data_IF_431709756390
#
_entry.id   IF_431709756390
#
_cell.length_a   1.000
_cell.length_b   1.000
_cell.length_c   1.000
_cell.angle_alpha   90.00
_cell.angle_beta   90.00
_cell.angle_gamma   90.00
#
_symmetry.space_group_name_H-M   'P 1'
#
loop_
_entity.id
_entity.type
_entity.pdbx_description
1 polymer ?
#
# COMPACT_ATOMS: atom_id res chain seq x y z
N UNK A 1 27.90 -0.37 11.29
CA UNK A 1 26.63 -0.97 10.72
C UNK A 1 27.53 -0.48 9.05
N UNK A 2 27.57 -1.24 8.47
CA UNK A 2 28.26 -1.22 7.08
C UNK A 2 26.97 -0.36 6.12
N UNK A 3 26.57 0.52 5.13
CA UNK A 3 26.71 0.81 4.08
C UNK A 3 27.08 0.65 2.48
N UNK A 4 25.72 -0.12 2.01
CA UNK A 4 26.07 -0.23 0.25
C UNK A 4 25.17 0.56 -0.43
N UNK A 5 25.93 1.31 -1.87
CA UNK A 5 25.03 2.47 -2.31
C UNK A 5 24.58 1.30 -3.27
N UNK A 6 23.08 1.57 -4.14
CA UNK A 6 22.60 0.76 -4.91
C UNK A 6 21.07 1.79 -5.93
N UNK A 7 21.19 1.37 -6.57
CA UNK A 7 19.85 2.24 -7.04
C UNK A 7 18.49 0.77 -6.91
N UNK A 8 17.73 1.36 -6.87
CA UNK A 8 16.39 0.01 -6.51
C UNK A 8 16.43 -0.78 -7.76
N UNK A 9 16.76 -0.54 -8.85
CA UNK A 9 16.42 -1.87 -9.88
C UNK A 9 17.54 -2.45 -9.63
N UNK A 10 18.92 -2.46 -8.90
CA UNK A 10 19.63 -3.61 -8.78
C UNK A 10 18.85 -4.44 -7.79
N UNK A 11 18.18 -3.98 -6.98
CA UNK A 11 17.52 -4.75 -5.62
C UNK A 11 16.40 -5.50 -5.61
N UNK A 12 15.43 -4.71 -6.95
CA UNK A 12 14.05 -4.99 -6.98
C UNK A 12 13.73 -4.64 -8.33
N UNK A 13 12.73 -5.75 -9.03
CA UNK A 13 11.73 -5.14 -10.26
C UNK A 13 10.67 -4.48 -9.55
N UNK A 14 10.01 -3.74 -10.50
CA UNK A 14 8.72 -2.75 -10.44
C UNK A 14 7.76 -3.31 -12.00
N UNK A 15 6.68 -4.19 -11.37
CA UNK A 15 5.74 -4.56 -12.22
C UNK A 15 4.36 -3.38 -12.49
N UNK A 16 4.39 -2.71 -13.28
CA UNK A 16 3.36 -2.40 -13.42
C UNK A 16 1.91 -3.08 -14.42
N UNK A 17 0.76 -2.60 -13.48
CA UNK A 17 -0.91 -3.68 -14.19
C UNK A 17 -1.15 -3.53 -14.91
N UNK A 18 -2.08 -4.19 -15.26
CA UNK A 18 -2.92 -4.33 -16.46
C UNK A 18 -4.14 -2.75 -16.61
N UNK A 19 -3.73 -2.18 -17.86
CA UNK A 19 -4.79 -1.10 -18.30
C UNK A 19 -6.63 -2.26 -18.62
N UNK A 20 -6.98 -1.47 -17.24
CA UNK A 20 -8.30 -2.31 -17.17
C UNK A 20 -9.33 -1.09 -18.30
N UNK A 21 -10.47 -1.95 -18.98
CA UNK A 21 -11.38 -0.81 -19.61
C UNK A 21 -12.30 -1.26 -18.98
N UNK A 22 -12.71 0.53 -19.01
CA UNK A 22 -14.23 1.03 -18.00
C UNK A 22 -15.51 0.63 -18.51
N UNK A 23 -15.86 -0.43 -19.36
CA UNK A 23 -16.83 -0.80 -19.38
C UNK A 23 -16.88 -2.16 -18.65
N UNK A 24 -15.81 -2.69 -18.19
CA UNK A 24 -16.54 -3.83 -16.91
C UNK A 24 -16.31 -3.72 -15.76
N UNK A 25 -16.09 -1.96 -15.52
CA UNK A 25 -16.36 -1.70 -14.06
C UNK A 25 -17.67 -2.23 -13.40
N UNK A 26 -17.99 -2.20 -12.24
CA UNK A 26 -19.21 -3.11 -11.62
C UNK A 26 -18.76 -2.61 -9.99
N UNK A 27 -20.73 -2.86 -9.84
CA UNK A 27 -19.90 -2.82 -8.48
C UNK A 27 -20.28 -4.11 -7.99
N UNK A 28 -20.50 -5.03 -8.14
CA UNK A 28 -20.17 -6.15 -7.74
C UNK A 28 -19.16 -6.97 -8.18
N UNK A 29 -18.69 -8.48 -7.99
CA UNK A 29 -17.69 -9.08 -9.09
C UNK A 29 -16.92 -10.19 -8.07
N UNK A 30 -16.02 -10.48 -8.80
CA UNK A 30 -15.18 -11.76 -8.25
C UNK A 30 -14.10 -11.04 -7.40
N UNK A 31 -13.58 -9.54 -8.34
CA UNK A 31 -12.20 -9.34 -8.11
C UNK A 31 -12.18 -7.58 -7.87
N UNK A 32 -11.40 -6.63 -7.29
CA UNK A 32 -11.76 -5.56 -6.35
C UNK A 32 -10.27 -4.72 -7.56
N UNK A 33 -10.45 -3.79 -8.55
CA UNK A 33 -9.27 -3.29 -8.76
C UNK A 33 -8.69 -2.54 -8.25
N UNK A 34 -6.99 -2.97 -7.79
CA UNK A 34 -6.22 -1.52 -7.20
C UNK A 34 -6.51 0.02 -7.85
N UNK A 35 -6.41 0.66 -6.90
CA UNK A 35 -6.20 2.03 -7.40
C UNK A 35 -5.67 3.18 -6.15
N UNK A 36 -5.57 4.00 -6.67
CA UNK A 36 -4.27 4.87 -5.49
C UNK A 36 -5.48 4.98 -4.32
N UNK A 37 -6.82 4.88 -4.45
CA UNK A 37 -7.44 5.27 -2.69
C UNK A 37 -7.06 3.41 -2.51
N UNK A 38 -6.53 2.73 -2.42
CA UNK A 38 -6.04 1.70 -1.55
C UNK A 38 -4.67 1.67 -0.68
N UNK A 39 -4.21 3.04 -0.94
CA UNK A 39 -3.24 3.47 0.07
C UNK A 39 -3.77 4.41 0.89
N UNK A 40 -3.65 3.82 2.38
CA UNK A 40 -3.42 4.91 3.10
C UNK A 40 -1.84 5.32 3.27
N UNK A 41 -1.62 6.47 2.34
CA UNK A 41 0.14 7.18 2.54
C UNK A 41 0.35 8.00 3.65
N UNK A 42 -0.39 8.11 4.64
CA UNK A 42 0.00 8.72 6.21
C UNK A 42 0.04 7.72 6.91
N UNK A 43 0.04 6.89 6.97
CA UNK A 43 0.21 5.75 7.66
C UNK A 43 1.05 4.27 7.03
N UNK A 44 1.32 4.61 5.90
CA UNK A 44 1.85 4.12 5.14
C UNK A 44 1.46 2.16 4.76
N UNK A 45 -0.09 1.96 4.69
CA UNK A 45 -0.81 0.76 4.67
C UNK A 45 -1.40 1.19 3.86
N UNK A 46 -1.95 -0.59 3.92
CA UNK A 46 -3.26 -1.08 2.60
C UNK A 46 -4.79 -0.25 3.21
N UNK A 47 -4.91 0.28 2.31
CA UNK A 47 -7.00 1.04 2.92
C UNK A 47 -7.80 0.53 1.87
N UNK A 48 -8.90 -0.32 2.48
CA UNK A 48 -10.00 -0.54 1.55
C UNK A 48 -10.85 0.55 1.01
N UNK A 49 -10.75 0.69 -0.29
CA UNK A 49 -11.25 1.59 -1.01
C UNK A 49 -12.85 2.23 -0.70
N UNK A 50 -13.36 3.06 -0.43
CA UNK A 50 -14.80 2.96 -0.21
C UNK A 50 -15.28 4.54 -1.07
N UNK A 51 -14.32 5.07 -1.45
CA UNK A 51 -14.90 5.82 -2.70
C UNK A 51 -15.46 5.97 -3.72
N UNK A 52 -15.98 4.63 -4.54
CA UNK A 52 -16.59 4.40 -5.22
C UNK A 52 -17.46 3.26 -5.25
N UNK A 53 -18.39 2.99 -5.94
CA UNK A 53 -19.39 2.02 -5.79
C UNK A 53 -18.55 1.29 -7.36
N UNK A 54 -17.99 1.40 -8.07
CA UNK A 54 -17.69 0.42 -9.12
C UNK A 54 -16.05 0.00 -9.08
N UNK A 55 -15.97 -0.54 -8.06
CA UNK A 55 -14.57 -1.35 -7.66
C UNK A 55 -14.05 -2.28 -8.29
N UNK A 56 -14.78 -3.15 -8.47
CA UNK A 56 -14.98 -4.51 -9.24
C UNK A 56 -15.08 -4.34 -10.70
N UNK A 57 -14.28 -5.45 -11.10
CA UNK A 57 -14.32 -5.62 -12.50
C UNK A 57 -14.40 -7.27 -13.08
N UNK A 58 -14.79 -7.02 -14.04
CA UNK A 58 -15.98 -8.27 -14.61
C UNK A 58 -15.42 -8.96 -15.86
N UNK A 59 -14.43 -8.05 -16.20
CA UNK A 59 -13.74 -8.51 -17.93
C UNK A 59 -12.72 -9.34 -17.59
N UNK A 60 -11.86 -9.65 -18.86
CA UNK A 60 -10.93 -10.76 -18.80
C UNK A 60 -9.96 -10.37 -17.60
N UNK A 61 -9.32 -11.35 -17.33
CA UNK A 61 -8.26 -11.19 -16.37
C UNK A 61 -7.24 -12.28 -16.42
N UNK A 62 -5.63 -11.49 -16.60
CA UNK A 62 -4.54 -12.53 -16.86
C UNK A 62 -4.14 -12.88 -15.41
N UNK A 63 -4.00 -13.71 -15.20
CA UNK A 63 -3.22 -14.56 -14.14
C UNK A 63 -2.22 -13.76 -13.31
N UNK A 64 -1.45 -13.15 -14.09
CA UNK A 64 -0.23 -12.31 -13.61
C UNK A 64 -0.75 -11.25 -13.08
N UNK A 65 -1.67 -10.35 -13.07
CA UNK A 65 -2.38 -9.36 -12.62
C UNK A 65 -3.23 -9.94 -11.37
N UNK A 66 -3.39 -10.87 -10.80
CA UNK A 66 -4.45 -11.35 -9.48
C UNK A 66 -3.54 -10.89 -8.46
N UNK A 67 -3.58 -10.17 -7.46
CA UNK A 67 -2.34 -10.37 -6.55
C UNK A 67 -2.48 -11.08 -5.26
N UNK A 68 -1.51 -11.53 -4.58
CA UNK A 68 -1.26 -12.87 -3.85
C UNK A 68 -1.20 -11.68 -1.94
N UNK A 69 -1.94 -13.02 -1.02
CA UNK A 69 -1.38 -11.68 0.21
C UNK A 69 -0.08 -11.76 0.47
N UNK A 70 0.36 -11.04 1.03
CA UNK A 70 1.82 -10.28 0.86
C UNK A 70 2.69 -9.60 0.38
N UNK A 71 2.09 -9.15 -1.28
CA UNK A 71 2.28 -8.81 -2.34
C UNK A 71 2.62 -7.04 -2.08
N UNK A 72 3.70 -6.38 -2.10
CA UNK A 72 3.86 -5.30 -1.43
C UNK A 72 3.33 -4.48 -2.89
N UNK A 73 2.97 -3.39 -2.99
CA UNK A 73 2.58 -2.28 -3.73
C UNK A 73 2.87 -1.49 -3.64
N UNK A 74 2.63 -0.45 -4.58
CA UNK A 74 3.13 1.22 -4.39
C UNK A 74 2.16 1.73 -6.26
N UNK A 75 1.95 3.14 -5.82
CA UNK A 75 1.24 3.63 -6.73
C UNK A 75 2.40 4.69 -7.50
N UNK A 76 1.38 4.68 -8.73
CA UNK A 76 2.17 4.99 -9.62
C UNK A 76 1.76 6.95 -10.10
N UNK A 77 0.88 7.11 -10.01
CA UNK A 77 -0.28 8.12 -9.94
C UNK A 77 0.03 8.34 -8.41
N UNK A 78 -0.07 10.08 -8.58
CA UNK A 78 -0.30 11.08 -7.65
C UNK A 78 -1.66 11.91 -7.57
N UNK A 79 -2.55 11.27 -6.64
CA UNK A 79 -3.96 11.88 -6.66
C UNK A 79 -3.60 13.02 -5.34
N UNK A 80 -3.02 12.98 -4.46
CA UNK A 80 -3.04 13.78 -3.37
C UNK A 80 -1.28 13.90 -2.95
N UNK A 81 -0.45 14.74 -2.53
CA UNK A 81 0.80 15.06 -2.47
C UNK A 81 1.35 14.15 -0.89
N UNK A 82 2.41 13.16 -1.93
CA UNK A 82 3.11 12.50 -0.71
C UNK A 82 2.59 11.06 -1.10
N UNK A 83 1.36 10.68 -1.88
CA UNK A 83 1.27 9.60 -2.17
C UNK A 83 2.38 8.84 -2.99
N UNK A 84 3.21 9.33 -3.79
CA UNK A 84 4.25 8.67 -4.30
C UNK A 84 5.20 8.12 -3.34
N UNK A 85 5.71 7.17 -3.44
CA UNK A 85 6.68 6.05 -2.51
C UNK A 85 5.84 5.67 -1.21
N UNK A 86 4.58 5.52 -1.28
CA UNK A 86 3.88 5.26 -0.36
C UNK A 86 4.07 3.60 -0.81
N UNK A 87 3.71 2.84 0.19
CA UNK A 87 3.47 1.11 -0.01
C UNK A 87 2.50 0.56 0.87
N UNK A 88 1.66 -0.07 0.21
CA UNK A 88 0.80 -1.23 0.80
C UNK A 88 1.56 -2.68 0.78
N UNK A 89 0.46 -3.47 1.62
CA UNK A 89 0.43 -4.55 1.41
C UNK A 89 -0.55 -5.55 1.19
N UNK A 90 -0.58 -6.82 0.44
CA UNK A 90 -2.10 -7.18 0.18
C UNK A 90 -2.70 -8.19 0.92
N UNK A 91 -3.73 -7.84 1.65
CA UNK A 91 -4.17 -8.64 2.71
C UNK A 91 -4.60 -10.12 2.72
N UNK A 92 -5.17 -9.97 1.15
CA UNK A 92 -5.87 -11.56 0.89
C UNK A 92 -5.48 -12.14 -0.39
N UNK A 93 -5.68 -13.51 -0.79
CA UNK A 93 -5.27 -13.82 -1.73
C UNK A 93 -6.28 -13.85 -3.24
N UNK A 94 -5.91 -13.20 -4.20
CA UNK A 94 -6.98 -13.96 -5.36
C UNK A 94 -8.14 -12.45 -5.57
N UNK A 95 -8.11 -11.86 -4.44
CA UNK A 95 -9.21 -10.84 -4.71
C UNK A 95 -9.37 -9.60 -4.98
N UNK A 96 -7.55 -9.09 -5.39
CA UNK A 96 -7.26 -7.71 -5.98
C UNK A 96 -6.74 -8.09 -7.62
N UNK A 97 -6.86 -7.14 -8.10
CA UNK A 97 -6.45 -7.05 -9.50
C UNK A 97 -5.48 -5.78 -9.90
N UNK A 98 -4.55 -6.08 -10.17
CA UNK A 98 -3.52 -4.74 -10.19
C UNK A 98 -3.62 -4.18 -11.39
N UNK A 99 -4.21 -3.08 -11.23
CA UNK A 99 -4.17 -1.91 -12.44
C UNK A 99 -3.15 -1.31 -12.62
N UNK A 100 -3.56 -0.44 -13.97
CA UNK A 100 -2.06 0.28 -14.62
C UNK A 100 -1.37 1.09 -13.76
N UNK A 101 -2.64 1.62 -12.77
CA UNK A 101 -1.89 2.86 -11.57
C UNK A 101 -1.09 1.80 -10.33
N UNK A 102 -1.04 1.03 -10.36
CA UNK A 102 -0.24 0.27 -9.42
C UNK A 102 0.49 -0.38 -9.63
N UNK A 103 2.05 0.04 -9.04
CA UNK A 103 3.06 -1.31 -9.36
C UNK A 103 2.99 -2.66 -7.94
N UNK A 104 3.42 -3.43 -8.49
CA UNK A 104 4.13 -4.42 -7.81
C UNK A 104 5.33 -4.49 -7.48
N UNK A 105 5.84 -4.64 -6.40
CA UNK A 105 7.45 -4.59 -6.35
C UNK A 105 7.83 -6.18 -6.07
N UNK A 106 8.58 -6.55 -6.49
CA UNK A 106 9.26 -7.86 -6.59
C UNK A 106 10.91 -7.76 -6.20
N UNK A 107 11.16 -8.38 -5.15
CA UNK A 107 12.49 -8.27 -4.26
C UNK A 107 13.16 -9.25 -4.88
N UNK A 108 14.22 -8.71 -4.95
CA UNK A 108 15.57 -10.35 -5.11
C UNK A 108 16.09 -10.18 -3.88
N UNK A 109 15.56 -11.24 -3.05
CA UNK A 109 15.93 -11.69 -2.16
C UNK A 109 17.27 -12.12 -1.39
N UNK A 110 18.20 -12.43 -2.57
CA UNK A 110 20.01 -12.86 -2.25
C UNK A 110 20.53 -11.05 -1.86
N UNK A 111 19.69 -9.85 -1.82
CA UNK A 111 20.09 -8.82 -1.57
C UNK A 111 18.83 -7.49 -0.47
N UNK A 112 17.84 -8.04 -1.12
CA UNK A 112 16.69 -7.29 -0.02
C UNK A 112 15.71 -7.86 0.30
N UNK A 113 15.41 -7.74 1.39
CA UNK A 113 14.56 -8.09 2.37
C UNK A 113 13.25 -7.53 2.06
N UNK A 114 12.02 -8.34 1.54
CA UNK A 114 10.72 -8.00 0.75
C UNK A 114 10.44 -6.82 2.09
N UNK A 115 10.04 -7.13 3.51
CA UNK A 115 9.41 -6.04 4.24
C UNK A 115 10.36 -4.97 4.82
N UNK A 116 11.41 -5.26 4.57
CA UNK A 116 12.85 -3.95 4.64
C UNK A 116 12.24 -3.17 3.19
N UNK A 117 12.23 -3.70 2.17
CA UNK A 117 11.64 -3.11 0.77
C UNK A 117 10.72 -2.12 1.10
N UNK A 118 9.76 -2.85 1.89
CA UNK A 118 8.53 -2.22 1.93
C UNK A 118 8.56 -0.64 2.52
N UNK A 119 9.24 -0.93 3.72
CA UNK A 119 10.02 0.54 4.57
C UNK A 119 10.89 1.12 3.76
N UNK A 120 11.26 0.82 3.10
CA UNK A 120 12.36 1.48 2.18
C UNK A 120 12.25 2.71 1.29
N UNK A 121 10.80 1.88 0.16
CA UNK A 121 10.32 2.54 -0.47
C UNK A 121 9.44 4.12 -0.17
N UNK A 122 9.24 3.34 1.04
CA UNK A 122 8.19 4.71 1.67
C UNK A 122 9.24 5.55 2.47
N UNK A 123 10.26 5.44 2.80
CA UNK A 123 11.32 6.34 3.10
C UNK A 123 11.32 7.74 2.54
N UNK A 124 11.45 8.76 2.85
CA UNK A 124 11.43 9.88 3.22
C UNK A 124 12.72 10.55 1.87
N UNK A 125 14.15 9.69 2.00
CA UNK A 125 14.73 9.45 1.04
C UNK A 125 14.46 9.17 -0.57
N UNK A 126 13.58 8.16 -0.73
CA UNK A 126 13.04 7.91 -1.87
C UNK A 126 11.77 8.13 -2.28
N UNK A 127 10.75 8.87 -1.20
CA UNK A 127 9.52 9.64 -1.64
C UNK A 127 10.12 11.60 -2.03
N UNK A 128 11.49 12.05 -1.47
CA UNK A 128 12.16 12.94 -2.19
C UNK A 128 12.57 12.45 -3.78
N UNK A 129 13.31 11.83 -3.84
CA UNK A 129 13.81 11.82 -5.16
C UNK A 129 13.01 11.45 -6.31
N UNK A 130 11.51 10.45 -6.00
CA UNK A 130 10.45 10.31 -6.58
C UNK A 130 9.57 11.90 -6.74
N UNK A 131 9.37 12.66 -5.63
CA UNK A 131 8.68 14.16 -5.87
C UNK A 131 9.86 15.09 -6.68
N UNK A 132 10.77 14.85 -6.41
CA UNK A 132 11.97 15.68 -7.49
C UNK A 132 11.53 15.43 -9.21
N UNK A 133 11.38 14.08 -9.08
CA UNK A 133 11.57 13.63 -10.54
C UNK A 133 9.99 13.97 -10.97
N UNK A 134 9.18 14.27 -10.46
CA UNK A 134 7.49 14.36 -10.92
C UNK A 134 7.37 15.78 -10.91
N UNK A 135 8.17 16.74 -10.22
CA UNK A 135 7.82 18.26 -10.73
C UNK A 135 7.28 18.75 -11.78
N UNK A 136 7.48 18.42 -13.25
CA UNK A 136 7.11 18.78 -14.31
C UNK A 136 6.28 18.48 -14.80
N UNK A 137 4.71 17.93 -14.39
CA UNK A 137 3.49 17.95 -14.58
C UNK A 137 2.45 18.04 -13.32
N UNK A 138 1.25 18.65 -14.07
CA UNK A 138 0.04 18.78 -13.33
C UNK A 138 -0.11 17.87 -12.70
N UNK A 139 -0.14 17.02 -13.21
CA UNK A 139 -0.55 15.61 -12.32
C UNK A 139 0.15 14.53 -12.80
N UNK A 140 1.13 14.43 -11.13
CA UNK A 140 2.04 13.52 -10.83
C UNK A 140 2.62 12.17 -10.80
N UNK A 141 3.07 11.74 -11.76
CA UNK A 141 3.59 10.74 -12.42
C UNK A 141 4.43 10.03 -11.90
N UNK A 142 4.86 8.81 -11.41
CA UNK A 142 5.94 8.16 -11.43
C UNK A 142 5.75 6.80 -12.33
N UNK A 143 6.97 5.97 -12.89
CA UNK A 143 6.98 4.72 -13.73
C UNK A 143 7.78 3.99 -12.74
N UNK A 144 7.91 2.49 -13.13
CA UNK A 144 8.32 1.81 -12.76
C UNK A 144 9.64 1.78 -12.80
N UNK A 145 10.40 2.47 -14.13
CA UNK A 145 11.77 3.12 -14.10
C UNK A 145 12.48 4.07 -13.51
N UNK A 146 11.58 5.16 -13.45
CA UNK A 146 11.83 6.01 -12.37
C UNK A 146 12.02 5.52 -11.13
N UNK A 147 11.65 4.41 -9.83
CA UNK A 147 11.28 4.14 -8.54
C UNK A 147 12.55 2.99 -9.06
N UNK A 148 13.16 2.39 -9.62
CA UNK A 148 14.01 1.83 -9.79
C UNK A 148 15.74 2.32 -9.95
N UNK A 149 15.54 3.57 -10.60
CA UNK A 149 16.24 4.36 -10.68
C UNK A 149 17.08 5.40 -9.37
N UNK A 150 15.97 4.87 -8.02
CA UNK A 150 15.96 5.95 -6.88
C UNK A 150 17.03 5.12 -6.07
N UNK A 151 17.92 6.08 -5.82
CA UNK A 151 19.05 5.60 -5.00
C UNK A 151 19.21 5.45 -3.48
N UNK A 152 19.72 4.46 -2.72
CA UNK A 152 19.67 3.70 -1.42
C UNK A 152 20.74 3.64 -0.88
N UNK A 153 21.01 3.57 0.56
CA UNK A 153 22.01 2.99 1.00
C UNK A 153 21.51 1.94 1.79
N UNK A 154 22.07 0.79 2.07
CA UNK A 154 21.36 -0.36 2.81
C UNK A 154 22.32 -1.14 3.46
N UNK A 155 21.71 -1.58 4.49
CA UNK A 155 22.68 -3.00 5.39
C UNK A 155 22.85 -3.82 4.34
N UNK A 156 23.61 -5.11 5.00
CA UNK A 156 23.12 -6.58 5.20
C UNK A 156 21.82 -6.97 5.50
N UNK A 157 21.77 -8.20 4.73
CA UNK A 157 20.39 -8.98 5.21
C UNK A 157 20.04 -9.05 6.45
N UNK A 158 20.70 -9.14 7.47
CA UNK A 158 21.22 -9.77 8.91
C UNK A 158 20.19 -8.49 9.30
N UNK A 159 20.86 -7.28 8.70
CA UNK A 159 20.57 -6.46 9.37
C UNK A 159 19.15 -5.89 9.10
N UNK A 160 19.02 -5.83 7.66
CA UNK A 160 17.61 -5.62 6.93
C UNK A 160 16.67 -6.09 8.20
N UNK A 161 16.37 -7.52 7.72
CA UNK A 161 16.03 -8.35 8.68
C UNK A 161 15.51 -7.67 10.31
N UNK A 162 16.82 -7.29 11.07
CA UNK A 162 16.70 -6.70 11.89
C UNK A 162 16.02 -5.71 12.07
N UNK A 163 15.77 -4.35 10.99
CA UNK A 163 15.68 -3.59 11.37
C UNK A 163 14.00 -3.21 10.87
N UNK A 164 13.39 -4.17 9.94
CA UNK A 164 12.24 -4.67 9.13
C UNK A 164 11.49 -5.48 10.56
N UNK A 165 12.22 -6.38 11.37
CA UNK A 165 11.41 -6.53 12.70
C UNK A 165 11.00 -5.34 13.58
N UNK A 166 11.59 -4.66 13.99
CA UNK A 166 11.49 -3.38 15.02
C UNK A 166 10.51 -2.33 14.65
N UNK A 167 10.31 -2.18 13.06
CA UNK A 167 9.67 -1.48 12.60
C UNK A 167 7.90 -1.80 12.15
N UNK A 168 7.89 -3.27 12.17
CA UNK A 168 6.56 -3.88 11.77
C UNK A 168 6.00 -4.43 13.42
N UNK A 169 7.00 -4.80 14.53
CA UNK A 169 6.37 -4.23 15.61
C UNK A 169 5.56 -3.10 16.19
N UNK A 170 6.61 -1.72 16.07
CA UNK A 170 5.72 -0.99 16.24
C UNK A 170 4.39 -0.46 15.56
N UNK A 171 4.71 -1.04 14.07
CA UNK A 171 3.24 -0.94 12.97
C UNK A 171 2.03 -1.65 14.03
N UNK A 172 2.30 -2.94 14.29
CA UNK A 172 1.45 -4.05 15.27
C UNK A 172 1.00 -2.62 16.26
N UNK A 173 2.04 -2.50 17.19
CA UNK A 173 1.24 -1.89 18.39
C UNK A 173 0.62 -0.31 17.93
N UNK A 174 0.78 0.35 17.16
CA UNK A 174 0.09 1.30 16.57
C UNK A 174 -1.30 0.65 15.69
N UNK A 175 -1.33 -0.30 15.30
CA UNK A 175 -2.45 -0.72 14.79
C UNK A 175 -3.66 -1.48 16.10
N UNK A 176 -3.09 -1.68 16.99
CA UNK A 176 -4.05 -2.23 18.78
C UNK A 176 -3.80 -0.77 19.20
N UNK A 177 -3.44 -0.13 19.21
CA UNK A 177 -3.71 1.21 19.94
C UNK A 177 -4.74 2.01 19.43
N UNK A 178 -5.09 2.17 17.75
CA UNK A 178 -5.96 2.45 17.39
C UNK A 178 -7.32 1.78 17.06
N UNK A 179 -7.43 0.21 17.22
CA UNK A 179 -8.38 -0.19 17.30
C UNK A 179 -8.64 -0.06 18.59
N UNK A 180 -8.24 -0.16 19.76
CA UNK A 180 -8.44 0.07 21.65
C UNK A 180 -9.21 1.76 21.35
N UNK A 181 -8.24 2.67 20.93
CA UNK A 181 -8.88 4.04 20.88
C UNK A 181 -10.57 4.07 20.17
N UNK A 182 -11.28 3.48 18.63
CA UNK A 182 -12.20 3.68 18.29
C UNK A 182 -12.74 2.54 19.20
N UNK A 183 -12.53 1.31 19.96
CA UNK A 183 -13.77 0.81 20.43
C UNK A 183 -14.18 1.58 21.87
N UNK A 184 -13.19 2.32 22.49
CA UNK A 184 -13.14 3.19 23.81
C UNK A 184 -14.15 4.90 23.15
N UNK A 185 -13.84 5.03 22.11
CA UNK A 185 -14.93 6.03 21.42
C UNK A 185 -16.33 5.76 21.03
N UNK A 186 -16.44 4.35 20.72
CA UNK A 186 -18.29 4.25 20.45
C UNK A 186 -18.53 4.02 22.05
N UNK A 187 -19.32 4.58 22.92
CA UNK A 187 -20.22 5.01 23.96
C UNK A 187 -21.07 3.58 23.96
N UNK A 188 -21.54 2.33 24.42
CA UNK A 188 -22.29 1.01 24.35
C UNK A 188 -23.95 2.28 24.23
N UNK A 189 -24.84 2.40 23.29
CA UNK A 189 -25.58 2.70 23.68
C UNK A 189 -26.92 1.55 23.42
N UNK A 190 -26.69 0.51 24.17
CA UNK A 190 -27.50 -0.69 24.29
C UNK A 190 -27.89 -1.02 26.36
N UNK A 191 -27.18 0.65 27.09
CA UNK A 191 -27.81 0.27 28.59
C UNK A 191 -28.59 1.64 28.77
N UNK A 192 -29.73 2.05 28.31
CA UNK A 192 -30.89 2.95 28.43
C UNK A 192 -32.00 2.90 28.13
N UNK A 193 -32.78 1.84 27.91
CA UNK A 193 -34.34 1.62 27.81
C UNK A 193 -34.75 0.93 29.10
N UNK A 194 -34.58 1.29 30.00
CA UNK A 194 -35.90 0.66 31.02
C UNK A 194 -36.59 1.66 31.44
N UNK A 195 -37.90 1.54 31.21
CA UNK A 195 -38.48 2.15 30.69
C UNK A 195 -39.46 2.44 32.76
N UNK A 196 -39.52 3.56 33.19
CA UNK A 196 -39.97 3.57 34.34
C UNK A 196 -41.37 4.10 33.72
N UNK A 197 -42.43 3.19 33.92
CA UNK A 197 -43.91 3.30 33.82
C UNK A 197 -44.41 4.19 35.32
N UNK A 198 -44.72 5.28 35.01
CA UNK A 198 -45.38 5.57 36.46
C UNK A 198 -46.79 5.51 36.26
N UNK A 199 -47.07 4.41 37.14
CA UNK A 199 -49.03 4.43 37.56
C UNK A 199 -49.26 5.62 38.20
N UNK A 200 -50.54 5.85 37.73
CA UNK A 200 -51.42 7.14 37.97
C UNK A 200 -53.01 6.67 37.85
#
# INVERSE_FOLDING_TARGET
MELKKYKLGELLDVKRGASLAGEYYATTGNYIRLTCGNFDYQNNSFKFNTSKDNLFYTGPVRKEFIMKKGDIITPLTEQAIGLLGSTAIIPEDDKYLQSQDVAKIICNEDLLYPMFAYYLISSETVKKQLSAAAQQTKIRHTSPDKIKDCVVWIPDLKEQKHIASILSNLDKKIAINRAINQNLATPDRSSGAAGVRRAA
#
